data_IF_800192509755
#
_entry.id   IF_800192509755
#
_cell.length_a   1.000
_cell.length_b   1.000
_cell.length_c   1.000
_cell.angle_alpha   90.00
_cell.angle_beta   90.00
_cell.angle_gamma   90.00
#
_symmetry.space_group_name_H-M   'P 1'
#
loop_
_entity.id
_entity.type
_entity.pdbx_description
1 polymer ?
#
# COMPACT_ATOMS: atom_id res chain seq x y z
N UNK A 1 20.74 -2.69 25.90
CA UNK A 1 19.67 -2.11 25.58
C UNK A 1 19.44 -1.18 24.71
N UNK A 2 18.96 -0.94 23.70
CA UNK A 2 18.63 -0.26 22.67
C UNK A 2 17.42 0.80 22.80
N UNK A 3 17.54 1.91 23.33
CA UNK A 3 16.25 2.52 23.78
C UNK A 3 15.41 3.48 22.41
N UNK A 4 14.25 3.56 22.76
CA UNK A 4 13.25 4.09 21.57
C UNK A 4 13.48 3.59 19.96
N UNK A 5 13.76 2.13 19.91
CA UNK A 5 14.14 1.46 18.78
C UNK A 5 12.63 1.61 17.71
N UNK A 6 12.64 1.88 16.39
CA UNK A 6 11.40 2.06 15.62
C UNK A 6 12.03 0.15 14.98
N UNK A 7 10.50 0.01 15.17
CA UNK A 7 10.56 -1.63 15.05
C UNK A 7 8.95 -1.77 14.37
N UNK A 8 9.65 -2.33 12.83
CA UNK A 8 8.91 -2.68 11.93
C UNK A 8 8.50 -4.28 11.67
N UNK A 9 7.03 -4.46 11.53
CA UNK A 9 6.28 -6.10 11.17
C UNK A 9 7.12 -6.31 9.66
N UNK A 10 7.83 -7.32 9.55
CA UNK A 10 8.42 -7.32 8.15
C UNK A 10 7.45 -9.35 7.75
N UNK A 11 6.49 -9.72 8.58
CA UNK A 11 5.92 -10.82 8.18
C UNK A 11 6.64 -12.07 9.03
N UNK A 12 7.51 -12.62 9.42
CA UNK A 12 8.05 -13.80 9.98
C UNK A 12 8.78 -13.56 11.20
N UNK A 13 9.19 -11.83 11.10
CA UNK A 13 9.81 -11.56 12.08
C UNK A 13 9.99 -10.14 12.08
N UNK A 14 10.76 -9.46 13.04
CA UNK A 14 10.48 -7.82 13.35
C UNK A 14 12.16 -7.36 13.38
N UNK A 15 11.74 -6.29 12.35
CA UNK A 15 13.37 -5.21 12.01
C UNK A 15 13.34 -3.69 13.53
N UNK A 16 14.63 -3.74 14.06
CA UNK A 16 14.43 -2.34 14.99
C UNK A 16 15.63 -1.83 14.15
N UNK A 17 15.30 -0.37 14.52
CA UNK A 17 16.30 0.57 14.10
C UNK A 17 16.40 1.07 15.71
N UNK A 18 17.76 1.14 15.99
CA UNK A 18 18.25 1.54 17.52
C UNK A 18 17.61 3.02 16.63
N UNK A 19 17.57 4.05 17.95
CA UNK A 19 17.21 5.41 17.78
C UNK A 19 18.67 6.22 17.44
N UNK A 20 19.69 5.50 17.94
CA UNK A 20 21.23 6.23 17.63
C UNK A 20 21.64 6.35 15.66
N UNK A 21 21.08 5.35 15.25
CA UNK A 21 20.80 5.02 13.85
C UNK A 21 19.45 5.08 12.90
N UNK A 22 18.66 6.80 13.61
CA UNK A 22 17.59 7.30 13.02
C UNK A 22 18.47 8.48 11.98
N UNK A 23 17.96 7.94 10.34
CA UNK A 23 18.56 9.02 9.66
C UNK A 23 18.57 10.34 10.08
N UNK A 24 18.89 10.84 10.32
CA UNK A 24 18.99 12.80 10.81
C UNK A 24 18.68 12.87 9.64
N UNK A 25 17.08 13.48 10.06
CA UNK A 25 16.48 14.14 8.83
C UNK A 25 17.26 15.67 8.24
N UNK A 26 17.71 15.05 7.13
CA UNK A 26 18.28 16.27 5.97
C UNK A 26 17.30 17.23 6.04
N UNK A 27 17.05 18.44 7.05
CA UNK A 27 16.61 19.39 6.73
C UNK A 27 16.17 19.96 5.02
N UNK A 28 15.16 19.24 4.57
CA UNK A 28 15.32 19.77 3.32
C UNK A 28 14.54 21.44 2.81
N UNK A 29 15.74 22.08 2.83
CA UNK A 29 16.17 23.67 3.00
C UNK A 29 15.20 23.74 1.50
N UNK A 30 15.16 23.28 0.78
CA UNK A 30 14.78 23.80 -0.49
C UNK A 30 13.29 22.79 -0.95
N UNK A 31 12.23 23.49 -0.73
CA UNK A 31 10.88 23.60 -0.86
C UNK A 31 10.66 23.76 -2.93
N UNK A 32 11.58 23.79 -3.49
CA UNK A 32 11.79 23.70 -5.09
C UNK A 32 11.01 22.50 -5.66
N UNK A 33 10.29 22.42 -6.42
CA UNK A 33 9.91 21.25 -7.20
C UNK A 33 11.09 21.04 -8.25
N UNK A 34 11.36 19.95 -7.74
CA UNK A 34 12.70 19.52 -9.16
C UNK A 34 11.86 19.23 -10.18
N UNK A 35 12.07 20.41 -11.09
CA UNK A 35 11.68 20.04 -12.53
C UNK A 35 12.39 18.15 -13.18
N UNK A 36 11.52 17.11 -13.19
CA UNK A 36 12.83 16.69 -13.80
C UNK A 36 13.22 16.81 -15.20
N UNK A 37 14.44 16.15 -15.28
CA UNK A 37 15.15 16.26 -16.42
C UNK A 37 14.74 15.41 -17.54
N UNK A 38 14.66 16.07 -18.87
CA UNK A 38 13.34 15.93 -20.25
C UNK A 38 13.53 14.60 -20.51
N UNK A 39 14.27 14.14 -20.46
CA UNK A 39 14.65 12.42 -20.69
C UNK A 39 14.18 11.66 -19.64
N UNK A 40 14.40 11.77 -18.29
CA UNK A 40 13.47 11.48 -17.75
C UNK A 40 12.26 11.36 -17.31
N UNK A 41 11.66 12.46 -18.07
CA UNK A 41 10.22 12.57 -17.91
C UNK A 41 10.18 11.84 -19.50
N UNK A 42 10.18 11.72 -20.06
CA UNK A 42 9.90 11.05 -21.35
C UNK A 42 10.27 9.52 -20.95
N UNK A 43 11.23 9.09 -20.18
CA UNK A 43 10.93 7.52 -19.84
C UNK A 43 9.94 7.14 -18.84
N UNK A 44 9.57 8.06 -18.18
CA UNK A 44 8.81 7.90 -16.87
C UNK A 44 7.39 7.62 -18.06
N UNK A 45 7.00 8.39 -19.24
CA UNK A 45 5.90 8.44 -19.95
C UNK A 45 5.56 6.89 -20.81
N UNK A 46 7.22 6.94 -21.79
CA UNK A 46 7.44 5.53 -22.27
C UNK A 46 7.20 4.32 -21.23
N UNK A 47 7.19 4.40 -20.03
CA UNK A 47 7.24 3.20 -18.90
C UNK A 47 5.79 3.19 -18.94
N UNK A 48 4.88 4.46 -18.70
CA UNK A 48 3.51 3.82 -18.21
C UNK A 48 3.11 3.30 -19.17
N UNK A 49 3.06 4.11 -20.76
CA UNK A 49 2.44 3.32 -22.25
C UNK A 49 2.79 1.78 -22.17
N UNK A 50 4.21 1.60 -21.80
CA UNK A 50 4.43 -0.17 -21.91
C UNK A 50 4.56 -1.03 -20.81
N UNK A 51 3.34 -0.53 -19.62
CA UNK A 51 3.13 -1.13 -18.62
C UNK A 51 2.27 -2.14 -18.76
N UNK A 52 1.49 -2.64 -19.90
CA UNK A 52 0.92 -4.03 -19.95
C UNK A 52 1.53 -4.76 -20.45
N UNK A 53 2.92 -4.21 -20.74
CA UNK A 53 3.62 -5.90 -21.74
C UNK A 53 4.48 -5.82 -21.13
N UNK A 54 4.91 -7.42 -21.69
CA UNK A 54 5.81 -7.77 -21.01
C UNK A 54 7.31 -7.26 -20.81
N UNK A 55 8.01 -7.58 -19.73
CA UNK A 55 9.31 -6.77 -19.50
C UNK A 55 10.23 -6.67 -19.99
N UNK A 56 10.20 -7.74 -21.26
CA UNK A 56 11.49 -7.91 -22.12
C UNK A 56 10.91 -6.58 -23.41
N UNK A 57 9.67 -6.93 -23.93
CA UNK A 57 9.20 -5.79 -24.78
C UNK A 57 8.89 -4.62 -24.16
N UNK A 58 9.01 -4.28 -22.95
CA UNK A 58 8.90 -3.21 -22.48
C UNK A 58 10.05 -2.47 -22.56
N UNK A 59 11.33 -3.21 -22.27
CA UNK A 59 12.56 -1.83 -22.21
C UNK A 59 12.70 -1.96 -23.66
N UNK A 60 12.27 -3.13 -24.52
CA UNK A 60 12.81 -2.95 -26.20
C UNK A 60 11.83 -1.31 -26.67
N UNK A 61 11.02 -1.09 -26.49
CA UNK A 61 9.96 0.01 -26.46
C UNK A 61 10.20 1.80 -25.95
N UNK A 62 10.89 1.43 -24.73
CA UNK A 62 11.77 2.46 -23.90
C UNK A 62 12.89 3.26 -24.59
N UNK A 63 13.28 1.64 -25.04
CA UNK A 63 14.90 2.07 -25.56
C UNK A 63 14.15 2.84 -27.13
N UNK A 64 13.40 2.46 -27.88
CA UNK A 64 12.98 3.21 -29.10
C UNK A 64 12.69 4.24 -28.89
N UNK A 65 11.51 4.21 -27.79
CA UNK A 65 11.48 6.12 -27.65
C UNK A 65 12.38 7.06 -27.43
N UNK A 66 13.17 6.64 -26.82
CA UNK A 66 14.74 7.22 -26.39
C UNK A 66 15.66 7.48 -27.27
N UNK A 67 15.51 6.81 -28.04
CA UNK A 67 17.26 6.68 -28.80
C UNK A 67 17.34 7.94 -29.57
N UNK A 68 16.65 8.94 -29.66
CA UNK A 68 16.82 10.02 -30.26
C UNK A 68 17.82 11.22 -29.82
N UNK A 69 17.58 10.72 -28.07
CA UNK A 69 18.14 11.38 -26.68
C UNK A 69 19.05 11.35 -26.20
N UNK A 70 20.55 10.15 -26.99
CA UNK A 70 21.44 9.76 -26.61
C UNK A 70 21.99 9.75 -28.21
N UNK A 71 23.81 9.98 -27.77
CA UNK A 71 24.39 9.98 -28.84
C UNK A 71 24.97 8.30 -29.01
N UNK A 72 24.91 7.56 -27.97
CA UNK A 72 25.28 6.07 -28.36
C UNK A 72 24.39 5.21 -27.56
N UNK A 73 24.48 3.66 -28.41
CA UNK A 73 23.40 3.27 -27.75
C UNK A 73 23.36 2.65 -26.62
N UNK A 74 25.44 2.26 -26.15
CA UNK A 74 25.55 2.14 -24.69
C UNK A 74 25.08 2.89 -23.58
N UNK A 75 25.22 4.30 -23.84
CA UNK A 75 24.63 5.36 -23.07
C UNK A 75 23.40 5.11 -23.02
N UNK A 76 22.24 4.91 -23.71
CA UNK A 76 21.33 5.07 -24.14
C UNK A 76 20.52 3.43 -23.09
N UNK A 77 21.46 2.46 -23.14
CA UNK A 77 21.25 0.86 -22.53
C UNK A 77 21.50 1.14 -21.41
N UNK A 78 22.67 2.27 -20.34
CA UNK A 78 22.96 2.41 -19.41
C UNK A 78 21.85 2.84 -18.63
N UNK A 79 21.24 4.66 -19.41
CA UNK A 79 20.22 4.99 -18.79
C UNK A 79 19.08 3.59 -18.83
N UNK A 80 18.26 3.33 -19.63
CA UNK A 80 17.10 2.56 -19.83
C UNK A 80 17.38 1.39 -18.52
N UNK A 81 18.19 0.72 -18.30
CA UNK A 81 18.71 -0.15 -17.22
C UNK A 81 18.77 0.24 -16.01
N UNK A 82 19.62 1.51 -15.78
CA UNK A 82 19.22 1.65 -14.02
C UNK A 82 17.87 2.63 -13.85
N UNK A 83 17.51 3.11 -14.72
CA UNK A 83 15.75 3.99 -14.56
C UNK A 83 15.00 2.38 -14.59
N UNK A 84 14.78 1.43 -14.97
CA UNK A 84 14.35 0.30 -14.99
C UNK A 84 14.72 -0.34 -13.34
N UNK A 85 15.84 -0.11 -12.64
CA UNK A 85 16.22 -0.53 -11.76
C UNK A 85 15.31 0.20 -10.67
N UNK A 86 15.75 1.21 -11.31
CA UNK A 86 15.10 2.43 -9.76
C UNK A 86 13.76 2.07 -9.88
N UNK A 87 13.00 2.13 -10.87
CA UNK A 87 11.62 1.65 -10.92
C UNK A 87 11.16 0.87 -9.97
N UNK A 88 11.73 -0.27 -10.30
CA UNK A 88 11.52 -1.61 -9.61
C UNK A 88 12.34 -1.86 -7.95
N UNK A 89 13.07 -1.16 -7.66
CA UNK A 89 13.37 -0.71 -6.58
C UNK A 89 12.18 0.29 -5.44
N UNK A 90 12.03 0.62 -6.44
CA UNK A 90 10.94 2.18 -5.69
C UNK A 90 9.52 1.22 -5.83
N UNK A 91 9.32 0.27 -6.57
CA UNK A 91 7.96 -0.87 -6.65
C UNK A 91 7.76 -1.43 -5.35
N UNK A 92 8.73 -2.43 -4.98
CA UNK A 92 9.59 -3.32 -4.13
C UNK A 92 9.15 -2.32 -2.17
N UNK A 93 10.25 -0.97 -2.38
CA UNK A 93 9.63 -0.15 -1.26
C UNK A 93 8.63 -0.31 -1.05
N UNK A 94 7.50 0.32 -1.98
CA UNK A 94 5.84 0.65 -1.77
C UNK A 94 5.65 -0.39 -1.36
N UNK A 95 5.31 -1.45 -2.02
CA UNK A 95 4.96 -2.62 -1.49
C UNK A 95 5.26 -3.18 0.12
N UNK A 96 6.78 -2.92 0.25
CA UNK A 96 7.09 -3.40 2.04
C UNK A 96 6.52 -2.37 2.74
N UNK A 97 6.39 -0.99 2.38
CA UNK A 97 5.57 -0.34 3.41
C UNK A 97 4.00 -0.16 3.35
N UNK A 98 3.66 -1.10 2.53
CA UNK A 98 1.95 -1.50 2.32
C UNK A 98 1.69 -2.40 3.57
N UNK A 99 2.59 -3.12 3.40
CA UNK A 99 3.05 -4.48 4.33
C UNK A 99 3.06 -3.99 5.93
N UNK A 100 3.54 -3.21 5.65
CA UNK A 100 4.17 -3.18 7.19
C UNK A 100 2.86 -1.88 7.86
N UNK A 101 2.18 -1.23 7.21
CA UNK A 101 0.79 -0.39 7.53
C UNK A 101 -0.18 -1.56 7.81
N UNK A 102 -0.30 -2.48 7.22
CA UNK A 102 -1.33 -3.25 6.96
C UNK A 102 -1.53 -4.49 7.80
N UNK A 103 -0.24 -4.83 8.88
CA UNK A 103 0.05 -5.60 9.89
C UNK A 103 0.28 -4.82 11.35
N UNK A 104 -0.06 -3.77 11.15
CA UNK A 104 0.34 -2.70 12.23
C UNK A 104 -1.64 -2.35 12.65
N UNK A 105 -2.40 -2.52 11.56
CA UNK A 105 -4.11 -1.96 11.50
C UNK A 105 -4.97 -3.13 11.39
N UNK A 106 -5.80 -3.09 12.26
CA UNK A 106 -6.97 -4.52 11.98
C UNK A 106 -7.80 -3.64 10.81
N UNK A 107 -8.08 -4.81 10.30
CA UNK A 107 -9.12 -4.58 9.03
C UNK A 107 -9.93 -5.74 8.92
N UNK A 108 -10.88 -4.98 8.70
CA UNK A 108 -12.60 -5.87 8.50
C UNK A 108 -13.15 -6.23 7.28
N UNK A 109 -13.49 -5.23 6.49
CA UNK A 109 -13.41 -5.54 4.99
C UNK A 109 -12.80 -4.91 3.70
N UNK A 110 -12.75 -6.13 2.97
CA UNK A 110 -12.39 -5.66 1.26
C UNK A 110 -13.19 -5.44 0.35
N UNK A 111 -13.55 -3.93 0.60
CA UNK A 111 -14.39 -3.27 -0.51
C UNK A 111 -14.01 -3.31 -1.60
N UNK A 112 -15.06 -3.38 -2.79
CA UNK A 112 -15.01 -2.69 -4.23
C UNK A 112 -16.06 -2.01 -4.27
N UNK A 113 -15.79 -0.22 -5.25
CA UNK A 113 -16.84 0.04 -5.52
C UNK A 113 -17.02 0.08 -6.93
N UNK A 114 -18.37 0.10 -7.61
CA UNK A 114 -18.39 0.25 -9.16
C UNK A 114 -19.97 1.48 -9.31
N UNK A 115 -19.06 2.79 -9.65
CA UNK A 115 -20.43 2.98 -10.32
C UNK A 115 -21.52 2.82 -11.21
N UNK A 116 -22.59 3.56 -11.00
CA UNK A 116 -23.73 3.36 -11.69
C UNK A 116 -23.76 4.87 -12.67
N UNK A 117 -23.77 4.24 -14.35
CA UNK A 117 -23.53 5.45 -15.34
C UNK A 117 -24.95 6.26 -15.10
N UNK A 118 -25.69 5.98 -14.71
CA UNK A 118 -26.84 6.67 -14.34
C UNK A 118 -27.16 7.63 -13.50
N UNK A 119 -25.86 8.06 -12.63
CA UNK A 119 -25.74 8.35 -11.36
C UNK A 119 -24.31 9.48 -11.42
N UNK A 120 -23.39 8.24 -12.25
CA UNK A 120 -22.11 9.22 -12.24
C UNK A 120 -21.96 9.04 -13.59
N UNK A 121 -20.59 9.85 -13.94
CA UNK A 121 -19.15 9.92 -14.89
C UNK A 121 -17.90 9.30 -13.95
N UNK A 122 -16.86 8.57 -14.39
CA UNK A 122 -15.91 8.18 -14.24
C UNK A 122 -15.40 9.32 -13.21
N UNK A 123 -15.04 10.55 -13.71
CA UNK A 123 -14.70 12.07 -12.99
C UNK A 123 -16.04 12.38 -12.01
N UNK A 124 -17.13 12.00 -12.05
CA UNK A 124 -17.63 12.59 -10.63
C UNK A 124 -17.79 11.42 -9.56
N UNK A 125 -17.76 10.30 -10.17
CA UNK A 125 -17.68 9.29 -9.06
C UNK A 125 -16.36 8.81 -8.46
N UNK A 126 -15.13 9.33 -9.53
CA UNK A 126 -13.62 9.34 -8.11
C UNK A 126 -13.61 10.27 -7.36
N UNK A 127 -13.86 11.19 -8.06
CA UNK A 127 -14.35 12.60 -6.65
C UNK A 127 -14.93 12.79 -5.65
N UNK A 128 -16.12 12.26 -5.75
CA UNK A 128 -17.51 12.22 -4.90
C UNK A 128 -17.42 11.35 -3.77
N UNK A 129 -16.44 9.57 -4.62
CA UNK A 129 -16.26 8.29 -3.36
C UNK A 129 -14.80 8.86 -2.65
N UNK A 130 -13.96 9.66 -3.44
CA UNK A 130 -12.89 9.99 -2.33
C UNK A 130 -13.36 11.00 -1.25
N UNK A 131 -14.62 12.17 -1.95
CA UNK A 131 -14.74 13.18 -0.84
C UNK A 131 -15.82 12.42 0.84
N UNK A 132 -16.01 11.30 -0.08
CA UNK A 132 -17.50 10.68 1.17
C UNK A 132 -16.75 9.52 2.51
N UNK A 133 -15.57 9.26 1.45
CA UNK A 133 -14.56 8.35 1.91
C UNK A 133 -13.84 8.64 2.67
N UNK A 134 -13.60 9.76 3.04
CA UNK A 134 -12.38 10.92 3.22
C UNK A 134 -13.57 11.62 4.73
N UNK A 135 -14.87 11.88 4.63
CA UNK A 135 -15.91 12.03 5.95
C UNK A 135 -15.99 11.09 6.54
N UNK A 136 -15.75 9.75 6.23
CA UNK A 136 -15.87 8.93 7.14
C UNK A 136 -14.84 8.82 7.36
N UNK A 137 -13.29 8.89 7.11
CA UNK A 137 -11.95 8.76 7.88
C UNK A 137 -12.37 9.66 8.74
N UNK A 138 -13.20 10.89 8.82
CA UNK A 138 -12.90 12.21 9.71
C UNK A 138 -14.61 11.67 11.28
N UNK A 139 -15.27 11.71 10.87
CA UNK A 139 -16.42 11.48 11.63
C UNK A 139 -16.96 10.14 11.93
N UNK A 140 -16.26 8.73 11.52
CA UNK A 140 -16.55 7.34 11.50
C UNK A 140 -15.64 6.78 12.08
N UNK A 141 -14.20 7.56 11.51
CA UNK A 141 -13.31 6.87 12.42
C UNK A 141 -12.65 5.33 11.07
N UNK A 142 -13.14 5.61 10.13
CA UNK A 142 -12.68 4.39 8.95
C UNK A 142 -11.36 4.90 8.37
N UNK A 143 -10.66 3.81 8.88
CA UNK A 143 -9.50 3.68 7.91
C UNK A 143 -9.21 2.56 6.78
N UNK A 144 -8.07 3.25 5.46
CA UNK A 144 -8.46 2.15 4.05
C UNK A 144 -7.08 2.62 3.59
N UNK A 145 -6.89 1.64 2.67
CA UNK A 145 -6.11 1.57 1.38
C UNK A 145 -6.59 1.19 0.61
N UNK A 146 -6.41 1.46 -0.70
CA UNK A 146 -6.88 0.92 -1.96
C UNK A 146 -6.08 2.09 -2.74
N UNK A 147 -7.07 1.21 -4.15
CA UNK A 147 -6.57 1.53 -5.64
C UNK A 147 -7.29 1.67 -6.48
N UNK A 148 -7.21 2.31 -7.55
CA UNK A 148 -8.05 2.78 -8.77
C UNK A 148 -7.84 1.82 -9.52
N UNK A 149 -9.02 1.24 -10.10
CA UNK A 149 -8.38 -0.45 -11.12
C UNK A 149 -9.62 -0.15 -12.37
N UNK A 150 -9.00 -0.22 -13.55
CA UNK A 150 -9.77 -0.62 -14.65
C UNK A 150 -10.55 -1.91 -15.33
N UNK A 151 -11.49 -1.82 -15.35
CA UNK A 151 -12.06 -3.72 -16.09
C UNK A 151 -11.42 -3.87 -17.21
N UNK A 152 -10.56 -4.99 -17.61
CA UNK A 152 -9.77 -5.41 -18.42
C UNK A 152 -10.68 -5.36 -19.99
N UNK A 153 -11.25 -5.68 -19.74
CA UNK A 153 -12.92 -5.58 -20.72
C UNK A 153 -13.16 -4.28 -21.23
N UNK A 154 -14.25 -3.81 -20.23
CA UNK A 154 -15.02 -2.73 -20.55
C UNK A 154 -13.86 -1.16 -20.06
N UNK A 155 -13.21 -1.50 -19.66
CA UNK A 155 -12.33 -0.22 -19.40
C UNK A 155 -13.06 0.78 -17.75
N UNK A 156 -13.85 0.28 -17.47
CA UNK A 156 -15.18 0.45 -16.58
C UNK A 156 -13.70 0.62 -14.94
N UNK A 157 -13.91 2.10 -14.56
CA UNK A 157 -13.40 2.34 -13.35
C UNK A 157 -13.69 1.81 -11.86
N UNK A 158 -13.09 1.28 -11.09
CA UNK A 158 -13.40 0.34 -9.94
C UNK A 158 -12.30 1.44 -8.77
N UNK A 159 -12.69 1.00 -7.52
CA UNK A 159 -12.17 1.35 -6.51
C UNK A 159 -12.29 0.12 -5.19
N UNK A 160 -10.61 -0.58 -5.37
CA UNK A 160 -10.27 -1.49 -4.70
C UNK A 160 -9.67 -1.12 -3.44
N UNK A 161 -10.40 -1.70 -1.98
CA UNK A 161 -9.55 -1.39 -0.75
C UNK A 161 -9.69 -2.07 0.39
N UNK A 162 -8.51 -1.93 1.13
CA UNK A 162 -8.95 -2.78 1.98
C UNK A 162 -9.14 -1.24 3.72
N UNK A 163 -10.41 -2.01 4.20
CA UNK A 163 -11.16 -1.50 5.45
C UNK A 163 -10.92 -1.58 6.52
N UNK A 164 -10.79 -0.34 7.77
CA UNK A 164 -11.05 -0.63 9.21
C UNK A 164 -12.13 -0.09 8.79
N UNK A 165 -13.51 -0.33 9.60
CA UNK A 165 -14.43 0.23 9.81
C UNK A 165 -15.37 0.06 10.99
N UNK A 166 -15.37 0.47 11.59
CA UNK A 166 -15.37 1.08 13.81
C UNK A 166 -17.10 0.54 13.79
N UNK A 167 -17.43 1.57 12.96
CA UNK A 167 -19.46 1.49 13.06
C UNK A 167 -19.64 2.08 10.76
N UNK A 168 -20.45 0.70 11.06
CA UNK A 168 -20.65 0.84 9.54
C UNK A 168 -21.74 1.81 9.55
N UNK A 169 -21.96 2.75 7.86
CA UNK A 169 -22.82 3.22 7.39
C UNK A 169 -23.89 2.95 6.39
N UNK A 170 -24.74 3.02 6.63
CA UNK A 170 -25.57 2.08 6.03
C UNK A 170 -25.93 0.30 6.65
N UNK A 171 -26.62 -0.27 5.57
CA UNK A 171 -27.04 -1.87 6.47
C UNK A 171 -26.44 -2.40 5.41
N UNK A 172 -25.55 -3.72 5.56
CA UNK A 172 -25.27 -4.55 4.57
C UNK A 172 -26.51 -5.59 4.28
N UNK A 173 -26.73 -6.02 3.62
CA UNK A 173 -27.25 -7.10 2.51
C UNK A 173 -26.53 -7.99 1.82
N UNK A 174 -27.28 -9.22 2.59
CA UNK A 174 -26.47 -10.38 1.32
C UNK A 174 -27.31 -10.72 -0.08
N UNK A 175 -26.61 -10.90 -1.03
CA UNK A 175 -27.32 -10.65 -2.26
C UNK A 175 -26.43 -11.91 -2.93
N UNK A 176 -27.26 -13.22 -3.69
CA UNK A 176 -26.78 -14.17 -4.38
C UNK A 176 -27.33 -13.58 -5.84
N UNK A 177 -26.18 -13.42 -6.42
CA UNK A 177 -25.46 -13.32 -7.58
C UNK A 177 -24.68 -14.22 -8.30
N UNK A 178 -25.53 -14.33 -9.84
CA UNK A 178 -24.47 -15.55 -10.90
C UNK A 178 -23.33 -14.90 -11.27
N UNK A 179 -21.88 -15.37 -11.10
CA UNK A 179 -21.07 -14.40 -11.89
C UNK A 179 -21.18 -15.62 -13.36
N UNK A 180 -21.11 -14.64 -14.28
CA UNK A 180 -21.67 -14.95 -15.47
C UNK A 180 -19.93 -15.81 -16.32
N UNK A 181 -18.59 -15.36 -15.32
CA UNK A 181 -17.33 -15.40 -15.62
C UNK A 181 -16.68 -16.80 -15.60
N UNK A 182 -17.45 -16.92 -14.28
CA UNK A 182 -16.49 -17.96 -13.41
C UNK A 182 -17.89 -18.86 -13.33
N UNK A 183 -19.17 -18.86 -14.17
CA UNK A 183 -20.32 -19.66 -14.22
C UNK A 183 -20.69 -20.62 -12.42
N UNK A 184 -20.48 -19.78 -11.90
CA UNK A 184 -21.08 -20.30 -10.46
C UNK A 184 -21.79 -18.86 -9.45
N UNK A 185 -22.73 -19.27 -8.36
CA UNK A 185 -23.66 -18.29 -7.79
C UNK A 185 -22.59 -17.76 -6.75
N UNK A 186 -22.28 -16.33 -6.61
CA UNK A 186 -21.39 -16.11 -5.54
C UNK A 186 -22.55 -15.14 -4.77
N UNK A 187 -22.02 -15.25 -3.66
CA UNK A 187 -22.39 -14.51 -1.91
C UNK A 187 -21.70 -12.67 -2.70
N UNK A 188 -22.45 -11.19 -2.26
CA UNK A 188 -21.72 -10.37 -2.38
C UNK A 188 -22.70 -9.93 -1.31
N UNK A 189 -21.83 -8.74 -0.61
CA UNK A 189 -22.31 -8.14 0.76
C UNK A 189 -22.70 -6.30 0.22
N UNK A 190 -23.99 -6.20 -0.46
CA UNK A 190 -24.16 -4.62 -0.73
C UNK A 190 -24.39 -3.88 0.71
N UNK A 191 -23.93 -2.69 0.03
CA UNK A 191 -24.13 -1.87 1.86
C UNK A 191 -25.01 -0.57 0.75
N UNK A 192 -26.32 -0.48 1.54
CA UNK A 192 -27.09 -0.03 0.97
C UNK A 192 -27.53 1.81 0.89
N UNK A 193 -25.93 2.39 1.26
CA UNK A 193 -25.55 4.03 1.66
C UNK A 193 -24.90 3.72 -0.21
N UNK A 194 -24.28 2.82 -0.39
CA UNK A 194 -23.22 3.10 -1.04
C UNK A 194 -23.81 2.49 -2.34
N UNK A 195 -25.02 1.50 -2.29
CA UNK A 195 -25.82 1.23 -3.66
C UNK A 195 -26.44 2.47 -3.99
N UNK A 196 -27.23 3.03 -2.75
CA UNK A 196 -27.75 4.25 -3.35
C UNK A 196 -26.90 5.45 -3.99
N UNK A 197 -25.89 5.42 -3.63
CA UNK A 197 -25.08 7.10 -3.75
C UNK A 197 -24.13 6.81 -5.03
N UNK A 198 -23.92 5.52 -5.11
CA UNK A 198 -22.54 5.82 -6.02
C UNK A 198 -23.20 4.21 -7.11
N UNK A 199 -23.56 3.16 -6.48
CA UNK A 199 -23.95 2.12 -7.76
C UNK A 199 -23.49 0.82 -6.42
N UNK A 200 -23.00 -0.11 -7.67
CA UNK A 200 -23.05 -1.78 -7.22
C UNK A 200 -21.45 -1.71 -6.29
N UNK A 201 -21.67 -2.35 -4.91
CA UNK A 201 -20.65 -2.47 -4.04
C UNK A 201 -20.61 -3.99 -3.55
N UNK A 202 -19.62 -4.02 -2.82
CA UNK A 202 -18.94 -5.26 -2.59
C UNK A 202 -18.29 -5.03 -1.08
N UNK A 203 -19.00 -5.48 0.17
CA UNK A 203 -17.95 -5.69 1.29
C UNK A 203 -17.95 -7.07 1.75
N UNK A 204 -16.99 -7.73 1.26
CA UNK A 204 -16.22 -8.99 1.84
C UNK A 204 -15.80 -8.71 3.08
N UNK A 205 -15.89 -9.32 4.35
CA UNK A 205 -15.49 -9.76 5.33
C UNK A 205 -14.00 -10.18 5.16
N UNK A 206 -13.24 -9.57 6.22
CA UNK A 206 -11.61 -10.27 6.68
C UNK A 206 -11.70 -10.72 7.81
N UNK A 207 -12.05 -11.98 7.88
CA UNK A 207 -11.70 -12.71 9.32
C UNK A 207 -10.74 -13.50 9.74
N UNK A 208 -9.50 -13.86 8.84
CA UNK A 208 -8.26 -14.49 8.93
C UNK A 208 -6.99 -13.59 8.50
N UNK A 209 -6.12 -13.96 8.57
CA UNK A 209 -4.79 -13.35 8.36
C UNK A 209 -4.87 -13.60 6.75
N UNK A 210 -5.22 -14.87 6.57
CA UNK A 210 -4.90 -15.50 4.93
C UNK A 210 -6.08 -14.54 3.71
N UNK A 211 -7.29 -14.22 4.65
CA UNK A 211 -7.96 -13.47 3.68
C UNK A 211 -6.85 -12.05 3.83
N UNK A 212 -6.74 -11.49 4.67
CA UNK A 212 -5.74 -10.13 4.59
C UNK A 212 -4.56 -10.19 3.76
N UNK A 213 -4.09 -11.55 3.48
CA UNK A 213 -2.67 -11.23 2.48
C UNK A 213 -3.14 -12.03 1.24
N UNK A 214 -4.29 -11.86 0.53
CA UNK A 214 -4.85 -12.35 -0.39
C UNK A 214 -5.36 -10.49 -0.80
N UNK A 215 -6.13 -9.78 -0.34
CA UNK A 215 -6.28 -8.08 -0.70
C UNK A 215 -4.87 -7.60 -0.96
N UNK A 216 -4.32 -7.73 0.39
CA UNK A 216 -3.27 -6.90 0.14
C UNK A 216 -2.37 -7.55 -1.43
N UNK A 217 -2.49 -8.74 -1.65
CA UNK A 217 -1.71 -9.06 -2.99
C UNK A 217 -2.18 -8.61 -4.05
N UNK A 218 -3.89 -8.83 -3.67
CA UNK A 218 -4.92 -8.02 -5.19
C UNK A 218 -4.20 -6.59 -5.21
N UNK A 219 -4.10 -5.80 -3.77
CA UNK A 219 -4.09 -4.21 -4.03
C UNK A 219 -2.50 -3.96 -4.87
N UNK A 220 -1.80 -4.83 -4.38
CA UNK A 220 -0.35 -5.04 -4.92
C UNK A 220 -0.38 -4.89 -6.88
N UNK A 221 -1.35 -6.05 -7.21
CA UNK A 221 -0.94 -6.71 -8.03
C UNK A 221 -1.69 -5.42 -9.05
N UNK A 222 -2.49 -4.44 -8.64
CA UNK A 222 -2.90 -3.76 -9.69
C UNK A 222 -1.92 -2.55 -9.39
N UNK A 223 -1.92 -1.72 -8.19
CA UNK A 223 -0.57 -0.73 -8.20
C UNK A 223 0.53 -1.24 -9.30
N UNK A 224 1.31 -2.73 -9.13
CA UNK A 224 2.12 -3.16 -10.74
C UNK A 224 1.74 -2.91 -11.83
N UNK A 225 0.59 -3.31 -12.01
CA UNK A 225 -0.05 -3.28 -13.91
C UNK A 225 -0.50 -2.20 -14.14
N UNK A 226 -1.05 -1.23 -13.57
CA UNK A 226 -1.86 -0.07 -13.83
C UNK A 226 -1.06 1.36 -13.67
N UNK A 227 0.08 0.94 -13.06
CA UNK A 227 0.67 2.48 -12.24
C UNK A 227 -0.14 3.00 -11.38
N UNK A 228 -0.83 2.66 -11.19
CA UNK A 228 -1.57 3.77 -10.27
C UNK A 228 -1.57 3.98 -9.11
N UNK A 229 -1.58 5.04 -8.19
CA UNK A 229 -1.17 5.55 -6.65
C UNK A 229 -2.14 4.97 -5.75
N UNK A 230 -1.64 4.09 -4.61
CA UNK A 230 -2.48 3.70 -3.56
C UNK A 230 -3.03 5.19 -3.22
N UNK A 231 -3.98 4.71 -2.92
CA UNK A 231 -4.72 6.10 -2.13
C UNK A 231 -5.27 5.20 -0.26
N UNK A 232 -4.77 6.17 0.78
CA UNK A 232 -4.47 6.16 1.76
C UNK A 232 -5.79 7.09 2.76
N UNK A 233 -6.75 6.25 3.70
CA UNK A 233 -6.94 7.30 4.38
C UNK A 233 -7.35 7.21 6.05
N UNK A 234 -7.36 7.82 6.70
CA UNK A 234 -6.78 8.01 7.95
C UNK A 234 -5.33 7.93 8.13
N UNK A 235 -5.26 7.80 9.98
CA UNK A 235 -3.76 7.17 9.96
C UNK A 235 -3.24 5.94 10.57
N UNK A 236 -2.06 5.61 9.21
CA UNK A 236 -1.76 4.15 9.23
C UNK A 236 -0.33 4.57 9.60
N UNK A 237 -0.12 3.61 10.87
CA UNK A 237 0.90 3.56 11.63
C UNK A 237 1.92 2.73 10.63
N UNK A 238 3.18 3.36 10.49
CA UNK A 238 4.30 1.80 9.53
C UNK A 238 4.93 1.41 10.98
N UNK A 239 5.31 1.85 11.62
CA UNK A 239 6.30 1.23 13.26
C UNK A 239 5.62 1.78 14.46
N UNK A 240 6.12 0.86 15.54
CA UNK A 240 5.75 1.15 16.67
C UNK A 240 7.26 1.30 17.56
N UNK A 241 7.10 2.25 18.58
CA UNK A 241 8.69 2.46 19.29
C UNK A 241 8.41 0.95 21.20
N UNK A 242 9.87 0.71 20.78
CA UNK A 242 9.64 -0.02 21.96
C UNK A 242 11.46 -0.07 22.49
N UNK A 243 11.66 0.00 23.74
CA UNK A 243 13.13 -0.53 23.99
C UNK A 243 13.35 -2.19 23.82
N UNK A 244 14.72 -2.20 22.99
CA UNK A 244 14.74 -3.68 23.30
C UNK A 244 16.03 -3.95 23.98
N UNK A 245 15.76 -5.49 24.35
CA UNK A 245 17.08 -6.17 25.00
C UNK A 245 18.06 -6.37 24.29
N UNK A 246 19.41 -6.63 24.58
CA UNK A 246 20.36 -7.12 24.04
C UNK A 246 20.29 -8.69 23.79
N UNK A 247 19.73 -9.30 24.60
CA UNK A 247 19.72 -10.47 24.64
C UNK A 247 18.45 -10.97 23.07
N UNK A 248 17.31 -10.15 23.40
CA UNK A 248 16.31 -10.34 22.43
C UNK A 248 16.63 -10.47 20.58
N UNK A 249 17.70 -9.53 20.43
CA UNK A 249 18.54 -9.20 19.04
C UNK A 249 18.82 -10.64 18.59
N UNK A 250 18.46 -11.44 17.78
CA UNK A 250 18.60 -12.37 17.25
C UNK A 250 20.05 -12.33 16.38
N UNK A 251 19.84 -10.98 15.51
CA UNK A 251 20.86 -11.02 14.51
C UNK A 251 20.70 -9.09 14.01
N UNK A 252 21.89 -8.99 14.13
CA UNK A 252 22.57 -7.52 13.59
C UNK A 252 22.49 -7.71 12.33
N UNK A 253 21.35 -6.55 11.54
CA UNK A 253 21.20 -6.75 10.29
C UNK A 253 22.43 -5.84 9.68
N UNK A 254 22.84 -6.04 8.49
CA UNK A 254 23.53 -4.86 7.64
C UNK A 254 24.95 -4.27 8.14
N UNK A 255 25.68 -3.88 7.57
CA UNK A 255 27.16 -3.31 7.75
C UNK A 255 26.66 -2.36 9.01
N UNK A 256 28.01 -2.03 9.96
CA UNK A 256 27.37 -1.50 11.04
C UNK A 256 26.41 -1.45 12.10
N UNK A 257 26.23 -2.19 12.76
CA UNK A 257 24.95 -2.66 13.57
C UNK A 257 23.72 -1.71 13.16
N UNK A 258 23.53 -1.01 12.20
CA UNK A 258 22.28 -0.08 11.49
C UNK A 258 20.61 -0.91 12.08
N UNK A 259 20.71 -2.27 12.24
CA UNK A 259 19.32 -2.81 12.41
C UNK A 259 19.66 -4.07 12.51
N UNK A 260 18.96 -4.62 13.58
CA UNK A 260 18.53 -6.10 14.30
C UNK A 260 17.18 -6.51 13.59
N UNK A 261 17.53 -8.07 13.61
CA UNK A 261 16.38 -8.99 13.82
C UNK A 261 15.88 -9.37 14.78
N UNK A 262 14.57 -9.72 15.20
CA UNK A 262 14.37 -9.91 16.31
C UNK A 262 13.24 -10.92 15.71
N UNK A 263 12.44 -11.97 16.59
CA UNK A 263 11.68 -12.58 16.88
C UNK A 263 10.23 -12.83 17.10
N UNK A 264 9.45 -12.93 16.86
CA UNK A 264 8.29 -12.83 17.15
C UNK A 264 7.86 -13.20 19.31
N UNK A 265 8.71 -13.55 19.70
CA UNK A 265 9.25 -13.79 21.22
C UNK A 265 9.74 -12.46 21.94
N UNK A 266 9.90 -11.49 21.63
CA UNK A 266 10.49 -10.62 22.31
C UNK A 266 10.23 -9.76 22.96
N UNK A 267 10.75 -9.37 24.00
CA UNK A 267 10.25 -8.35 25.25
C UNK A 267 9.64 -6.78 24.59
N UNK A 268 8.70 -6.31 25.20
CA UNK A 268 7.84 -4.95 24.45
C UNK A 268 8.78 -4.25 25.69
N UNK A 269 8.78 -2.98 25.67
CA UNK A 269 9.31 -2.39 27.02
C UNK A 269 8.86 -0.91 26.49
N UNK A 270 8.24 -0.04 27.34
CA UNK A 270 7.90 1.44 26.96
C UNK A 270 8.68 2.44 28.04
N UNK A 271 9.84 3.54 27.49
CA UNK A 271 10.14 3.85 28.79
C UNK A 271 10.66 3.60 30.18
N UNK A 272 11.04 2.18 30.04
CA UNK A 272 11.71 1.84 31.10
C UNK A 272 10.36 0.52 31.65
N UNK A 273 9.64 0.67 31.00
CA UNK A 273 8.18 -0.64 32.17
C UNK A 273 7.95 -1.78 30.53
N UNK A 274 8.26 -2.38 31.34
CA UNK A 274 7.97 -3.60 30.73
C UNK A 274 6.46 -3.81 30.55
N UNK A 275 5.99 -3.69 29.27
CA UNK A 275 4.80 -4.16 29.06
C UNK A 275 4.66 -5.76 28.84
N UNK A 276 5.31 -6.58 28.33
CA UNK A 276 4.83 -7.93 27.83
C UNK A 276 5.36 -8.68 26.73
N UNK A 277 5.38 -9.92 26.51
CA UNK A 277 5.50 -10.05 24.91
C UNK A 277 5.10 -9.67 23.87
N UNK A 278 5.57 -9.72 22.75
CA UNK A 278 4.92 -9.52 21.45
C UNK A 278 3.90 -9.79 20.93
N UNK A 279 2.84 -9.23 21.19
CA UNK A 279 1.64 -9.49 20.27
C UNK A 279 0.49 -8.67 19.93
N UNK A 280 -0.40 -8.68 19.58
CA UNK A 280 -1.47 -7.52 19.20
C UNK A 280 -1.58 -7.17 20.18
N UNK A 281 -1.80 -6.98 21.14
CA UNK A 281 -2.46 -6.57 22.48
C UNK A 281 -1.16 -5.83 23.35
N UNK A 282 0.06 -5.98 23.18
CA UNK A 282 0.93 -5.71 23.86
C UNK A 282 1.66 -4.11 22.50
N UNK A 283 1.42 -4.82 21.41
CA UNK A 283 1.91 -3.88 19.86
C UNK A 283 0.49 -2.52 20.64
N UNK A 284 -0.33 -2.93 20.53
CA UNK A 284 -1.91 -1.77 20.76
C UNK A 284 -1.19 -0.81 21.94
N UNK A 285 -0.62 -1.32 23.19
CA UNK A 285 -0.43 -0.16 23.77
C UNK A 285 0.41 0.56 23.94
N UNK A 286 1.85 -0.10 22.70
CA UNK A 286 2.92 0.76 22.55
C UNK A 286 2.97 2.17 21.18
N UNK A 287 3.69 3.02 21.61
CA UNK A 287 3.62 4.08 20.47
C UNK A 287 3.59 3.92 19.14
N UNK A 288 2.57 4.27 18.78
CA UNK A 288 2.87 3.94 17.01
C UNK A 288 3.14 5.39 16.12
N UNK A 289 3.57 4.87 15.19
CA UNK A 289 4.26 6.14 14.26
C UNK A 289 4.32 5.89 12.73
N UNK A 290 3.84 7.28 12.13
CA UNK A 290 4.15 7.16 10.58
C UNK A 290 6.32 7.61 9.91
#
# INVERSE_FOLDING_TARGET
MYQNAKIYSDGEHYIAIPKENFPQGKKNTSSGKRTPHPVKAQFETAYKQSLSKPKKERRKEIKEALKNEFASKDELTEFVETNMERVTVNAIKRKVRLMRKLRLQDWNYFCTFTYDDKLHTEETFRKKLSNTLKHFVYRNGWKYVGVWERSPEKQRLHFHGIFYIPKMVGELTEVRDYDTKHGKMQTTHINSHFLKHFGRNDFREISEDDDLSYAARYITKYMEKTGEKLVYGGKLPTYFLSDILDEDVVCPYGVEGKKAILFDNFTCINEGEIIGQVSKETIAQLPKCN
#
